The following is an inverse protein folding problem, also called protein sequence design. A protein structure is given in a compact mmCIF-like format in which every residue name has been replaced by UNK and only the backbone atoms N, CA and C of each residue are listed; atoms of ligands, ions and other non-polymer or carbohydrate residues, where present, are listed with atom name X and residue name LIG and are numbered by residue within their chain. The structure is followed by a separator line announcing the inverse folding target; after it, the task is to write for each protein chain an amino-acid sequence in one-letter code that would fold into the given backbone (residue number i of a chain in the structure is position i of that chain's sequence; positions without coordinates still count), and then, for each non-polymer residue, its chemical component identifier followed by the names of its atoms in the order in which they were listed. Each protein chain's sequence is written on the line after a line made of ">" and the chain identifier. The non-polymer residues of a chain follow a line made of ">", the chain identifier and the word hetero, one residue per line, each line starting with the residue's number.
data_IF_126277612266
#
_entry.id   IF_126277612266
#
_cell.length_a   1.000
_cell.length_b   1.000
_cell.length_c   1.000
_cell.angle_alpha   90.00
_cell.angle_beta   90.00
_cell.angle_gamma   90.00
#
_symmetry.space_group_name_H-M   'P 1'
#
loop_
_entity.id
_entity.type
_entity.pdbx_description
1 polymer ?
#
# COMPACT_ATOMS: atom_id res chain seq x y z
N UNK A 1 4.95 18.33 -3.11
CA UNK A 1 4.47 17.10 -1.47
C UNK A 1 4.18 15.84 -2.47
N UNK A 2 5.06 14.51 -1.68
CA UNK A 2 4.52 13.26 -2.62
C UNK A 2 3.25 12.83 -1.67
N UNK A 3 2.71 11.85 -3.17
CA UNK A 3 1.86 11.25 -2.17
C UNK A 3 1.69 10.40 -1.20
N UNK A 4 3.06 9.95 -1.21
CA UNK A 4 3.53 9.00 0.34
C UNK A 4 3.06 9.98 1.93
N UNK A 5 3.64 11.19 1.62
CA UNK A 5 3.62 11.94 2.81
C UNK A 5 2.38 12.44 3.10
N UNK A 6 1.18 12.82 1.92
CA UNK A 6 0.00 12.68 2.09
C UNK A 6 -0.87 11.19 2.76
N UNK A 7 -0.36 10.03 2.87
CA UNK A 7 -0.77 9.23 2.76
C UNK A 7 -0.67 8.97 4.51
N UNK A 8 0.99 9.22 4.70
CA UNK A 8 1.02 9.10 6.29
C UNK A 8 0.73 10.01 6.66
N UNK A 9 0.54 11.31 6.67
CA UNK A 9 -0.83 12.42 7.49
C UNK A 9 -1.74 12.29 7.54
N UNK A 10 -2.52 11.59 6.63
CA UNK A 10 -4.14 10.77 6.78
C UNK A 10 -4.00 9.93 8.02
N UNK A 11 -2.78 8.81 7.67
CA UNK A 11 -3.08 7.73 8.50
C UNK A 11 -2.67 8.12 10.24
N UNK A 12 -2.08 9.00 10.55
CA UNK A 12 -1.49 9.71 11.76
C UNK A 12 -2.65 10.68 12.27
N UNK A 13 -4.08 10.88 11.55
CA UNK A 13 -4.78 11.54 12.06
C UNK A 13 -6.10 10.88 11.57
N UNK A 14 -6.67 10.00 10.82
CA UNK A 14 -7.78 9.83 10.37
C UNK A 14 -8.75 8.94 11.88
N UNK A 15 -8.06 8.43 12.39
CA UNK A 15 -8.49 7.98 14.13
C UNK A 15 -9.56 9.22 14.52
N UNK A 16 -8.87 10.25 14.73
CA UNK A 16 -9.20 11.17 15.37
C UNK A 16 -10.87 12.10 14.63
N UNK A 17 -11.16 11.90 12.81
CA UNK A 17 -11.74 12.24 12.68
C UNK A 17 -13.64 11.70 12.71
N UNK A 18 -14.30 12.97 13.48
CA UNK A 18 -15.68 12.33 14.32
C UNK A 18 -16.47 12.13 13.04
N UNK A 19 -16.25 12.70 12.30
CA UNK A 19 -17.86 12.75 10.82
C UNK A 19 -17.40 11.42 10.00
N UNK A 20 -16.26 11.18 10.39
CA UNK A 20 -16.41 9.87 9.22
C UNK A 20 -16.59 8.44 10.15
N UNK A 21 -17.67 7.78 8.96
CA UNK A 21 -17.60 6.26 9.86
C UNK A 21 -16.55 5.43 9.33
N UNK A 22 -16.49 4.52 10.30
CA UNK A 22 -15.84 3.50 10.82
C UNK A 22 -15.49 2.73 9.48
N UNK A 23 -16.37 2.41 8.80
CA UNK A 23 -16.24 1.86 7.23
C UNK A 23 -15.63 2.82 6.22
N UNK A 24 -15.54 3.79 5.98
CA UNK A 24 -14.92 4.91 5.30
C UNK A 24 -13.53 5.13 5.69
N UNK A 25 -13.24 4.97 7.41
CA UNK A 25 -11.64 5.43 7.81
C UNK A 25 -11.01 3.77 7.15
N UNK A 26 -11.85 3.11 7.66
CA UNK A 26 -11.21 1.42 6.92
C UNK A 26 -10.88 1.53 5.16
N UNK A 27 -11.45 1.84 4.69
CA UNK A 27 -11.65 1.70 2.90
C UNK A 27 -10.10 2.92 2.79
N UNK A 28 -9.99 4.47 3.58
CA UNK A 28 -9.16 5.02 3.46
C UNK A 28 -7.80 4.54 3.65
N UNK A 29 -8.05 4.24 5.06
CA UNK A 29 -6.46 3.60 5.90
C UNK A 29 -5.66 2.12 4.56
N UNK A 30 -6.78 1.59 4.35
CA UNK A 30 -5.87 0.73 3.24
C UNK A 30 -5.69 0.91 1.59
N UNK A 31 -6.40 2.96 1.25
CA UNK A 31 -5.74 3.61 0.15
C UNK A 31 -4.55 3.59 0.29
N UNK A 32 -4.43 4.11 1.63
CA UNK A 32 -3.12 5.17 1.94
C UNK A 32 -1.91 4.23 2.41
N UNK A 33 -2.66 2.99 3.18
CA UNK A 33 -1.51 2.54 3.16
C UNK A 33 -0.42 1.33 1.84
N UNK A 34 -1.93 1.13 1.01
CA UNK A 34 -1.42 0.44 -0.09
C UNK A 34 -0.12 1.80 -1.07
N UNK A 35 0.13 3.23 -0.51
CA UNK A 35 0.78 3.79 -1.35
C UNK A 35 2.29 4.62 -0.66
N UNK A 36 2.21 3.43 0.71
CA UNK A 36 3.65 3.66 1.05
C UNK A 36 4.12 2.39 1.01
N UNK A 37 5.58 2.80 -0.01
CA UNK A 37 6.26 1.58 -0.81
C UNK A 37 6.93 0.55 -0.04
N UNK A 38 6.27 -0.66 -0.67
CA UNK A 38 6.72 -1.98 0.10
C UNK A 38 7.62 -2.64 -0.26
N UNK A 39 8.57 -3.62 -0.21
CA UNK A 39 9.19 -4.27 -0.98
C UNK A 39 8.71 -5.60 -1.58
N UNK A 40 9.11 -6.56 -2.65
CA UNK A 40 8.24 -7.18 -3.34
C UNK A 40 9.05 -8.72 -2.36
N UNK A 41 8.17 -9.46 -2.18
CA UNK A 41 8.48 -11.14 -1.75
C UNK A 41 9.41 -11.77 -2.63
N UNK A 42 10.00 -12.50 -2.22
CA UNK A 42 10.95 -13.75 -3.18
C UNK A 42 10.75 -15.01 -2.66
N UNK A 43 9.51 -15.71 -2.56
CA UNK A 43 9.41 -16.50 -1.79
C UNK A 43 9.89 -17.98 -2.31
N UNK A 44 10.07 -18.08 -3.64
CA UNK A 44 10.89 -18.86 -4.58
C UNK A 44 12.42 -18.55 -4.90
N UNK A 45 12.87 -20.00 -5.42
CA UNK A 45 14.77 -19.21 -5.56
C UNK A 45 14.43 -18.83 -7.11
N UNK A 46 13.67 -18.49 -7.92
CA UNK A 46 13.94 -18.22 -9.26
C UNK A 46 13.26 -16.60 -9.56
N UNK A 47 13.88 -15.77 -8.56
CA UNK A 47 13.99 -14.10 -8.45
C UNK A 47 12.70 -13.84 -9.27
N UNK A 48 11.22 -14.16 -9.28
CA UNK A 48 10.57 -13.85 -9.41
C UNK A 48 9.90 -13.20 -8.07
N UNK A 49 9.56 -11.67 -8.78
CA UNK A 49 9.06 -11.18 -7.76
C UNK A 49 7.55 -11.08 -7.29
N UNK A 50 6.80 -10.95 -6.02
CA UNK A 50 5.73 -11.14 -5.41
C UNK A 50 5.39 -9.91 -4.87
N UNK A 51 3.93 -9.57 -4.70
CA UNK A 51 3.53 -8.26 -4.08
C UNK A 51 3.14 -8.92 -2.82
N UNK A 52 4.04 -8.10 -1.76
CA UNK A 52 3.84 -7.93 -0.36
C UNK A 52 2.11 -8.24 0.37
N UNK A 53 1.22 -7.74 -0.65
CA UNK A 53 -0.15 -7.47 0.20
C UNK A 53 -1.05 -8.34 -0.55
N UNK A 54 -0.70 -8.66 -1.55
CA UNK A 54 -1.93 -10.23 -2.29
C UNK A 54 -1.55 -11.55 -3.18
N UNK A 55 0.18 -11.46 -2.92
CA UNK A 55 0.88 -12.33 -3.85
C UNK A 55 0.81 -12.89 -4.77
N UNK A 56 0.18 -11.81 -5.83
CA UNK A 56 0.61 -12.23 -7.56
C UNK A 56 1.48 -11.26 -7.81
N UNK A 57 2.05 -12.00 -9.19
CA UNK A 57 3.47 -11.62 -9.36
C UNK A 57 3.25 -10.22 -9.81
N UNK A 58 4.68 -9.55 -9.26
CA UNK A 58 4.97 -8.32 -10.06
C UNK A 58 5.80 -7.26 -10.20
N UNK A 59 5.55 -6.71 -11.60
CA UNK A 59 7.25 -6.43 -12.34
C UNK A 59 7.11 -5.13 -12.55
N UNK A 60 5.98 -4.25 -12.26
CA UNK A 60 5.76 -2.69 -12.30
C UNK A 60 6.40 -2.02 -10.59
N UNK A 61 6.36 -0.86 -10.90
CA UNK A 61 6.09 0.05 -9.38
C UNK A 61 4.73 -0.30 -8.92
N UNK A 62 4.30 -0.33 -9.20
CA UNK A 62 2.44 -0.64 -8.61
C UNK A 62 1.80 -1.85 -9.17
N UNK A 63 1.07 -3.05 -8.28
CA UNK A 63 1.15 -4.38 -8.23
C UNK A 63 -0.31 -3.84 -8.79
N UNK A 64 -0.38 -4.71 -10.02
CA UNK A 64 -1.43 -4.60 -11.46
C UNK A 64 -2.92 -4.92 -10.55
N UNK A 65 -2.59 -6.02 -9.62
CA UNK A 65 -4.29 -6.21 -8.75
C UNK A 65 -4.45 -5.55 -7.82
N UNK A 66 -3.50 -5.38 -6.74
CA UNK A 66 -3.98 -4.83 -5.64
C UNK A 66 -3.70 -3.16 -5.40
N UNK A 67 -3.04 -2.69 -6.35
CA UNK A 67 -2.83 -1.51 -6.56
C UNK A 67 -1.60 -0.99 -5.07
N UNK A 68 -1.01 -1.92 -5.03
CA UNK A 68 -0.02 -1.65 -3.78
C UNK A 68 1.35 -1.18 -4.37
N UNK A 69 2.44 0.02 -3.93
CA UNK A 69 3.01 0.19 -4.54
C UNK A 69 4.46 -0.58 -3.90
N UNK A 70 5.60 -0.89 -5.00
CA UNK A 70 6.72 -1.42 -4.66
C UNK A 70 7.91 -0.95 -4.82
N UNK A 71 8.54 -0.86 -3.83
CA UNK A 71 9.80 -0.31 -3.50
C UNK A 71 10.60 -1.64 -4.48
N UNK A 72 11.28 -0.81 -5.28
CA UNK A 72 12.59 -1.59 -5.61
C UNK A 72 13.50 -1.07 -5.26
N UNK A 73 15.03 -2.29 -4.82
CA UNK A 73 16.25 -2.00 -4.60
C UNK A 73 16.56 -0.22 -5.47
#
# INVERSE_FOLDING_TARGET
>A
MSLKCICQSILGTIDCWREVSITRKNVIKKLCEKQIPQKPNYPYMDETAYCPNCSMIVEDLYCGTCGQKIKWG
#
